data_IF_530641024771
#
_entry.id   IF_530641024771
#
_cell.length_a   1.000
_cell.length_b   1.000
_cell.length_c   1.000
_cell.angle_alpha   90.00
_cell.angle_beta   90.00
_cell.angle_gamma   90.00
#
_symmetry.space_group_name_H-M   'P 1'
#
loop_
_entity.id
_entity.type
_entity.pdbx_description
1 polymer ?
#
# COMPACT_ATOMS: atom_id res chain seq x y z
N UNK A 1 -13.86 -9.25 10.15
CA UNK A 1 -13.12 -9.06 11.68
C UNK A 1 -11.92 -8.97 11.70
N UNK A 2 -11.19 -10.62 10.99
CA UNK A 2 -9.84 -10.38 11.40
C UNK A 2 -9.08 -9.42 9.77
N UNK A 3 -9.98 -9.18 8.73
CA UNK A 3 -9.71 -8.03 7.89
C UNK A 3 -9.01 -6.34 8.65
N UNK A 4 -10.17 -6.10 9.67
CA UNK A 4 -10.70 -5.04 10.35
C UNK A 4 -9.33 -5.43 10.97
N UNK A 5 -8.73 -6.10 11.61
CA UNK A 5 -7.87 -6.20 12.71
C UNK A 5 -6.12 -5.81 12.04
N UNK A 6 -6.50 -6.26 10.98
CA UNK A 6 -4.76 -6.50 9.82
C UNK A 6 -4.81 -5.24 9.62
N UNK A 7 -6.03 -4.67 8.75
CA UNK A 7 -6.04 -2.63 8.58
C UNK A 7 -5.83 -1.96 9.72
N UNK A 8 -6.32 -2.39 11.38
CA UNK A 8 -6.32 -1.73 12.35
C UNK A 8 -4.68 -1.74 12.91
N UNK A 9 -4.13 -3.01 12.63
CA UNK A 9 -2.86 -2.68 13.14
C UNK A 9 -1.62 -1.71 12.20
N UNK A 10 -1.90 -2.06 11.07
CA UNK A 10 -0.73 -1.39 10.04
C UNK A 10 -1.03 0.09 10.17
N UNK A 11 -2.56 0.47 10.13
CA UNK A 11 -2.55 1.93 10.54
C UNK A 11 -2.73 2.71 11.88
N UNK A 12 -2.93 2.05 12.83
CA UNK A 12 -2.44 2.44 13.94
C UNK A 12 -0.50 2.46 14.11
N UNK A 13 0.26 1.56 14.20
CA UNK A 13 1.79 1.33 13.74
C UNK A 13 2.06 2.62 13.10
N UNK A 14 1.72 2.88 11.86
CA UNK A 14 1.72 4.12 11.17
C UNK A 14 1.59 4.96 11.56
N UNK A 15 0.31 5.51 12.01
CA UNK A 15 0.02 6.73 12.57
C UNK A 15 1.23 6.94 14.31
N UNK A 16 1.04 5.82 14.57
CA UNK A 16 2.01 5.96 16.25
C UNK A 16 3.22 6.13 15.75
N UNK A 17 3.98 5.67 14.57
CA UNK A 17 5.98 6.00 14.05
C UNK A 17 6.22 6.84 13.35
N UNK A 18 4.88 8.08 12.17
CA UNK A 18 4.88 8.32 11.32
C UNK A 18 5.76 9.40 11.49
N UNK A 19 6.29 10.35 12.72
CA UNK A 19 7.90 11.12 12.43
C UNK A 19 9.14 10.62 12.31
N UNK A 20 9.00 8.87 13.06
CA UNK A 20 10.19 7.83 12.69
C UNK A 20 10.69 7.39 11.65
N UNK A 21 9.22 7.42 10.56
CA UNK A 21 9.46 7.08 9.52
C UNK A 21 9.46 7.94 8.66
N UNK A 22 9.03 9.43 9.11
CA UNK A 22 9.63 10.86 8.09
C UNK A 22 11.19 10.79 8.31
N UNK A 23 11.72 10.74 9.47
CA UNK A 23 13.32 10.33 9.23
C UNK A 23 13.78 9.94 8.47
N UNK A 24 13.51 8.56 8.04
CA UNK A 24 14.08 7.40 6.84
C UNK A 24 14.18 8.19 5.84
N UNK A 25 13.05 8.68 5.58
CA UNK A 25 13.17 9.58 4.11
C UNK A 25 14.00 10.39 3.97
N UNK A 26 14.98 11.13 4.75
CA UNK A 26 16.34 12.04 4.60
C UNK A 26 17.55 11.01 5.16
N UNK A 27 17.33 9.69 5.08
CA UNK A 27 18.31 8.59 4.97
C UNK A 27 18.40 8.05 6.50
N UNK A 28 19.27 6.88 6.07
CA UNK A 28 19.55 5.99 7.46
C UNK A 28 20.45 6.82 8.70
N UNK A 29 21.02 7.56 8.22
CA UNK A 29 22.93 8.22 9.18
C UNK A 29 21.57 9.33 9.90
N UNK A 30 21.29 9.61 8.80
CA UNK A 30 20.10 11.61 9.55
C UNK A 30 19.28 10.52 10.34
N UNK A 31 18.68 9.62 9.95
CA UNK A 31 17.32 9.34 11.04
C UNK A 31 18.08 8.71 12.24
N UNK A 32 19.16 7.85 12.48
CA UNK A 32 20.16 7.63 13.59
C UNK A 32 20.56 8.66 14.41
N UNK A 33 20.86 9.92 13.60
CA UNK A 33 21.66 11.19 14.25
C UNK A 33 20.19 11.96 15.13
N UNK A 34 19.32 11.77 13.94
CA UNK A 34 17.64 12.09 15.07
C UNK A 34 17.29 11.32 16.30
N UNK A 35 17.96 10.07 16.67
CA UNK A 35 18.09 9.77 18.15
C UNK A 35 17.04 8.05 17.08
N UNK A 36 16.90 7.84 16.16
CA UNK A 36 15.56 6.76 16.02
C UNK A 36 16.63 5.32 15.72
N UNK A 37 16.06 4.46 16.41
CA UNK A 37 16.64 3.07 16.41
C UNK A 37 16.85 2.54 15.62
N UNK A 38 16.96 2.49 14.02
CA UNK A 38 16.83 2.40 13.12
C UNK A 38 16.85 0.86 12.64
N UNK A 39 18.29 0.21 13.72
CA UNK A 39 17.90 -1.49 12.91
C UNK A 39 16.68 -2.30 14.24
N UNK A 40 15.89 -1.52 14.62
CA UNK A 40 15.09 -2.15 15.48
C UNK A 40 13.43 -1.09 15.11
N UNK A 41 13.94 -0.06 14.24
CA UNK A 41 12.26 0.32 13.12
C UNK A 41 12.14 -0.26 12.18
N UNK A 42 13.35 -0.79 11.28
CA UNK A 42 13.05 -1.50 10.03
C UNK A 42 12.66 -2.95 10.39
N UNK A 43 13.16 -3.66 11.18
CA UNK A 43 12.83 -5.28 11.97
C UNK A 43 11.06 -4.54 12.20
N UNK A 44 10.64 -3.82 12.97
CA UNK A 44 9.43 -4.05 13.52
C UNK A 44 8.21 -3.53 12.43
N UNK A 45 9.14 -2.60 11.72
CA UNK A 45 7.79 -1.87 10.31
C UNK A 45 7.88 -3.91 9.14
N UNK A 46 8.85 -4.08 9.00
CA UNK A 46 8.31 -5.35 8.44
C UNK A 46 7.96 -6.40 8.98
N UNK A 47 7.99 -6.90 10.38
CA UNK A 47 6.87 -7.36 10.98
C UNK A 47 5.73 -7.18 11.42
N UNK A 48 4.92 -6.14 11.77
CA UNK A 48 3.89 -5.83 11.24
C UNK A 48 3.22 -5.26 9.77
N UNK A 49 4.01 -5.25 8.89
CA UNK A 49 3.55 -5.02 7.49
C UNK A 49 3.31 -6.83 7.30
N UNK A 50 4.16 -7.52 7.02
CA UNK A 50 4.60 -8.62 7.07
C UNK A 50 3.32 -9.54 7.74
N UNK A 51 2.59 -9.28 8.86
CA UNK A 51 1.58 -9.86 9.92
C UNK A 51 0.44 -9.44 9.32
N UNK A 52 -0.26 -7.67 8.99
CA UNK A 52 -0.88 -7.55 8.30
C UNK A 52 -1.07 -7.69 7.10
N UNK A 53 -0.31 -8.10 6.30
CA UNK A 53 -0.53 -8.73 4.29
C UNK A 53 -0.97 -10.09 4.75
N UNK A 54 -0.54 -10.64 5.95
CA UNK A 54 -0.63 -12.13 5.81
C UNK A 54 -2.34 -12.25 6.37
N UNK A 55 -2.84 -11.75 7.00
CA UNK A 55 -4.03 -11.48 7.71
C UNK A 55 -4.99 -11.47 6.45
N UNK A 56 -4.61 -9.79 6.22
CA UNK A 56 -4.92 -9.55 4.84
C UNK A 56 -5.64 -10.19 3.84
N UNK A 57 -4.52 -11.36 3.16
CA UNK A 57 -4.27 -12.41 2.11
C UNK A 57 -5.46 -13.21 2.52
N UNK A 58 -5.28 -13.40 3.57
CA UNK A 58 -5.66 -15.12 3.95
C UNK A 58 -7.55 -14.71 4.22
N UNK A 59 -8.05 -13.82 4.18
CA UNK A 59 -9.34 -13.24 3.76
C UNK A 59 -9.56 -13.00 2.87
N UNK A 60 -9.11 -12.27 2.00
CA UNK A 60 -9.43 -11.96 0.46
C UNK A 60 -8.27 -12.40 -0.72
N UNK A 61 -7.60 -13.29 -0.66
CA UNK A 61 -6.74 -14.40 -1.07
C UNK A 61 -5.94 -12.99 -2.14
N UNK A 62 -4.99 -13.67 -3.08
CA UNK A 62 -3.49 -12.95 -3.26
C UNK A 62 -4.12 -11.39 -4.30
N UNK A 63 -3.49 -10.37 -3.96
CA UNK A 63 -3.98 -8.92 -4.34
C UNK A 63 -2.79 -8.46 -5.29
N UNK A 64 -2.75 -8.68 -6.69
CA UNK A 64 -1.47 -8.08 -7.11
C UNK A 64 -1.55 -6.46 -7.70
N UNK A 65 0.10 -6.07 -7.52
CA UNK A 65 0.19 -4.25 -8.03
C UNK A 65 -0.20 -3.04 -7.17
N UNK A 66 -1.64 -3.36 -6.36
CA UNK A 66 -2.11 -2.16 -5.62
C UNK A 66 -0.88 -2.24 -4.71
N UNK A 67 0.21 -2.58 -4.34
CA UNK A 67 1.29 -2.06 -3.21
C UNK A 67 1.97 -1.40 -3.90
N UNK A 68 2.34 -1.45 -5.15
CA UNK A 68 3.16 -0.64 -6.49
C UNK A 68 2.33 0.41 -6.61
N UNK A 69 1.20 0.76 -7.50
CA UNK A 69 0.23 1.45 -8.15
C UNK A 69 0.06 2.67 -7.01
N UNK A 70 -0.47 2.22 -6.17
CA UNK A 70 -0.97 3.10 -4.60
C UNK A 70 -1.00 4.38 -4.66
N UNK A 71 0.40 4.15 -3.61
CA UNK A 71 1.28 4.79 -3.24
C UNK A 71 1.87 5.88 -4.16
N UNK A 72 2.51 5.32 -5.91
CA UNK A 72 2.90 6.60 -6.59
C UNK A 72 1.67 7.18 -7.03
N UNK A 73 0.11 6.81 -7.11
CA UNK A 73 -1.10 7.25 -7.69
C UNK A 73 -0.63 8.33 -6.26
N UNK A 74 -0.33 8.07 -4.99
CA UNK A 74 -1.11 9.02 -3.96
C UNK A 74 0.15 10.12 -3.69
N UNK A 75 1.30 10.34 -3.91
CA UNK A 75 2.43 11.24 -3.44
C UNK A 75 2.44 12.29 -4.13
N UNK A 76 1.41 12.18 -5.60
CA UNK A 76 1.43 13.86 -5.99
C UNK A 76 0.39 14.91 -4.99
N UNK A 77 -0.37 13.85 -4.33
CA UNK A 77 -1.50 14.64 -4.21
C UNK A 77 -1.18 14.65 -2.12
N UNK A 78 -0.85 13.71 -1.41
CA UNK A 78 -0.42 13.42 -0.06
C UNK A 78 1.10 14.55 0.24
N UNK A 79 1.97 14.51 -0.97
CA UNK A 79 3.67 14.63 -0.51
C UNK A 79 4.28 13.18 -0.13
N UNK A 80 5.26 13.63 0.58
CA UNK A 80 5.94 12.65 0.96
C UNK A 80 5.77 12.14 2.39
N UNK A 81 5.63 13.01 2.87
CA UNK A 81 5.84 12.51 4.32
C UNK A 81 4.26 11.31 4.54
N UNK A 82 4.46 10.23 5.75
CA UNK A 82 3.98 9.25 5.98
C UNK A 82 2.31 9.69 6.23
N UNK A 83 1.80 10.02 7.12
CA UNK A 83 0.96 10.78 8.07
C UNK A 83 -0.17 10.56 6.69
N UNK A 84 0.11 12.02 6.05
CA UNK A 84 -0.82 12.31 4.97
C UNK A 84 -0.84 11.10 3.72
N UNK A 85 0.48 10.44 3.47
CA UNK A 85 0.71 9.32 2.58
C UNK A 85 -0.10 8.30 2.80
N UNK A 86 -0.53 7.85 4.16
CA UNK A 86 -0.87 6.26 4.69
C UNK A 86 -2.26 6.62 4.21
N UNK A 87 -2.79 8.01 5.11
CA UNK A 87 -4.24 8.34 4.67
C UNK A 87 -5.01 8.00 3.29
N UNK A 88 -4.00 8.92 2.46
CA UNK A 88 -4.11 8.97 0.90
C UNK A 88 -4.09 7.49 0.70
N UNK A 89 -3.16 6.41 0.27
CA UNK A 89 -2.94 5.32 0.35
C UNK A 89 -3.95 4.52 0.85
N UNK A 90 -4.72 4.57 1.79
CA UNK A 90 -6.20 4.27 2.32
C UNK A 90 -7.07 3.90 1.77
N UNK A 91 -7.36 5.34 1.08
CA UNK A 91 -8.67 6.11 0.39
C UNK A 91 -8.49 5.43 -1.22
N UNK A 92 -6.96 5.83 -1.93
CA UNK A 92 -7.39 5.19 -2.91
C UNK A 92 -6.94 3.77 -3.27
N UNK A 93 -6.56 3.27 -2.69
CA UNK A 93 -6.62 1.36 -2.06
C UNK A 93 -7.72 1.39 -2.09
N UNK A 94 -8.70 1.72 -1.04
CA UNK A 94 -10.53 1.37 -1.22
C UNK A 94 -10.96 1.67 -2.16
N UNK A 95 -10.76 2.79 -2.66
CA UNK A 95 -11.80 3.04 -4.30
C UNK A 95 -11.30 2.17 -5.44
N UNK A 96 -9.82 1.95 -5.56
CA UNK A 96 -9.28 1.02 -6.41
C UNK A 96 -9.85 -0.15 -6.55
N UNK A 97 -9.65 -0.90 -5.29
CA UNK A 97 -10.52 -2.23 -4.91
C UNK A 97 -12.11 -2.39 -4.93
N UNK A 98 -12.97 -1.53 -4.66
CA UNK A 98 -14.29 -1.35 -4.67
C UNK A 98 -14.36 -1.40 -6.00
N UNK A 99 -14.01 -0.66 -6.88
CA UNK A 99 -14.32 -0.18 -8.40
C UNK A 99 -13.71 -1.48 -9.10
N UNK A 100 -12.62 -2.60 -8.59
CA UNK A 100 -12.25 -3.88 -9.32
C UNK A 100 -13.28 -4.66 -8.99
N UNK A 101 -13.68 -5.02 -7.26
CA UNK A 101 -14.71 -6.03 -7.31
C UNK A 101 -15.84 -5.26 -7.76
N UNK A 102 -16.77 -4.62 -8.23
CA UNK A 102 -18.04 -4.36 -8.97
C UNK A 102 -17.61 -4.32 -10.66
N UNK A 103 -16.63 -4.67 -11.01
CA UNK A 103 -16.11 -4.78 -12.33
C UNK A 103 -16.34 -6.32 -12.85
N UNK A 104 -15.23 -6.63 -11.47
CA UNK A 104 -15.43 -8.03 -11.34
C UNK A 104 -16.64 -9.11 -11.62
N UNK A 105 -17.55 -8.49 -10.81
CA UNK A 105 -18.93 -8.70 -10.68
C UNK A 105 -20.18 -8.62 -11.60
N UNK A 106 -19.52 -7.33 -12.73
CA UNK A 106 -20.69 -7.13 -14.07
C UNK A 106 -20.26 -7.45 -15.14
N UNK A 107 -18.44 -7.58 -15.57
CA UNK A 107 -18.06 -7.93 -17.04
C UNK A 107 -18.74 -8.96 -17.39
N UNK A 108 -18.21 -10.17 -16.83
CA UNK A 108 -19.15 -11.33 -16.88
C UNK A 108 -19.61 -12.36 -16.98
N UNK A 109 -21.21 -12.23 -16.76
CA UNK A 109 -22.11 -13.19 -16.36
C UNK A 109 -21.74 -14.58 -16.57
N UNK A 110 -22.02 -15.23 -16.11
CA UNK A 110 -22.55 -15.60 -14.69
C UNK A 110 -21.25 -16.42 -14.25
N UNK A 111 -19.97 -15.58 -14.86
CA UNK A 111 -18.46 -16.23 -14.14
C UNK A 111 -17.88 -15.21 -13.53
N UNK A 112 -17.82 -15.61 -11.87
CA UNK A 112 -17.16 -14.59 -11.05
C UNK A 112 -15.42 -14.53 -11.74
N UNK A 113 -14.83 -13.58 -11.88
CA UNK A 113 -13.80 -13.30 -12.37
C UNK A 113 -12.85 -12.83 -11.16
N UNK A 114 -11.54 -13.61 -11.16
CA UNK A 114 -11.06 -13.03 -9.64
C UNK A 114 -10.31 -11.89 -9.97
N UNK A 115 -10.84 -10.88 -8.75
CA UNK A 115 -9.99 -9.19 -8.62
C UNK A 115 -8.82 -9.22 -8.78
N UNK A 116 -7.82 -10.06 -8.61
CA UNK A 116 -6.63 -10.02 -8.95
C UNK A 116 -6.45 -9.84 -10.44
N UNK A 117 -6.70 -10.26 -11.34
CA UNK A 117 -6.90 -10.11 -12.81
C UNK A 117 -6.83 -8.82 -13.53
N UNK A 118 -8.12 -8.12 -12.75
CA UNK A 118 -8.25 -6.51 -13.12
C UNK A 118 -7.15 -6.05 -12.03
N UNK A 119 -6.93 -5.84 -11.11
CA UNK A 119 -6.18 -5.15 -10.34
C UNK A 119 -4.75 -5.04 -11.30
N UNK A 120 -4.56 -6.53 -11.47
CA UNK A 120 -2.83 -6.68 -12.29
C UNK A 120 -2.94 -6.18 -13.92
N UNK A 121 -4.11 -6.60 -14.20
CA UNK A 121 -4.31 -5.79 -15.58
C UNK A 121 -3.65 -4.28 -15.59
N UNK A 122 -4.85 -4.09 -15.30
CA UNK A 122 -4.52 -1.84 -14.40
C UNK A 122 -3.14 -1.87 -14.26
N UNK A 123 -2.72 -2.39 -12.86
CA UNK A 123 -1.78 -2.16 -12.53
C UNK A 123 -0.01 -2.42 -13.17
N UNK A 124 -0.29 -3.46 -14.28
CA UNK A 124 0.63 -3.58 -15.22
C UNK A 124 0.65 -2.89 -16.76
N UNK A 125 -0.41 -2.34 -16.50
CA UNK A 125 -0.44 -0.46 -18.12
C UNK A 125 -0.25 0.49 -16.62
N UNK A 126 -0.27 0.35 -15.63
CA UNK A 126 0.02 1.32 -14.93
C UNK A 126 1.47 1.92 -14.99
N UNK A 127 2.60 0.43 -14.24
CA UNK A 127 3.71 0.58 -14.39
C UNK A 127 4.68 0.71 -16.02
N UNK A 128 3.81 -0.04 -16.64
CA UNK A 128 4.76 0.14 -18.30
C UNK A 128 4.65 2.00 -18.65
N UNK A 129 3.48 2.42 -18.44
CA UNK A 129 3.28 3.92 -18.69
C UNK A 129 3.88 4.66 -18.05
N UNK A 130 4.38 4.49 -16.96
CA UNK A 130 5.29 5.24 -15.86
C UNK A 130 6.54 5.13 -16.33
N UNK A 131 7.09 3.80 -16.67
CA UNK A 131 8.51 3.44 -17.38
C UNK A 131 8.68 3.97 -18.49
N UNK A 132 8.05 4.44 -19.01
CA UNK A 132 7.90 5.14 -20.67
C UNK A 132 8.16 6.14 -20.44
N UNK A 133 7.07 6.87 -19.36
CA UNK A 133 7.14 8.60 -18.97
C UNK A 133 9.00 9.07 -18.40
N UNK A 134 8.84 7.77 -17.28
CA UNK A 134 10.78 8.29 -17.34
C UNK A 134 11.95 8.42 -17.85
N UNK A 135 11.32 7.72 -19.07
CA UNK A 135 12.65 7.47 -20.13
C UNK A 135 12.67 8.57 -21.40
N UNK A 136 11.64 9.32 -21.81
CA UNK A 136 11.30 10.27 -22.56
C UNK A 136 11.99 11.46 -21.64
#
# INVERSE_FOLDING_TARGET
WLGALGAGTILAYALWNHRRLDAFLAGENAAESLGVPVARMRRMTFLVAAFSTAILVSVAGVIGFVGLMIPHLSRPLAGPLHLRLVASCAVFGAVLLLASDLLARTLLPPQELPIGIITSSVGAFFVVTMLIRNRL
#
